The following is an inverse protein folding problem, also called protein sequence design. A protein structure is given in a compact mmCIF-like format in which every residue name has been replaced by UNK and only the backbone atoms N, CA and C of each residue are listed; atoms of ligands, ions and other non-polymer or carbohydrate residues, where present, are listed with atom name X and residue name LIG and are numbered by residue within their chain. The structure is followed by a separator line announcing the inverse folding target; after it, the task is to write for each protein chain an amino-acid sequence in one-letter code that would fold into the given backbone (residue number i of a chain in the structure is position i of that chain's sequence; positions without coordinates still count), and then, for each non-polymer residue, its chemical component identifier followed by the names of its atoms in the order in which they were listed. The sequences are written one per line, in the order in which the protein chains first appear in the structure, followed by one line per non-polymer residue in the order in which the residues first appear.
data_IF_180344598235
#
_entry.id   IF_180344598235
#
_cell.length_a   1.000
_cell.length_b   1.000
_cell.length_c   1.000
_cell.angle_alpha   90.00
_cell.angle_beta   90.00
_cell.angle_gamma   90.00
#
_symmetry.space_group_name_H-M   'P 1'
#
loop_
_entity.id
_entity.type
_entity.pdbx_description
1 polymer ?
#
# COMPACT_ATOMS: atom_id res chain seq x y z
N UNK A 1 7.53 -12.36 14.84
CA UNK A 1 7.07 -11.85 13.21
C UNK A 1 5.51 -11.20 13.03
N UNK A 2 6.04 -11.04 12.03
CA UNK A 2 5.36 -9.65 11.12
C UNK A 2 4.13 -10.82 9.99
N UNK A 3 2.71 -10.80 10.33
CA UNK A 3 1.90 -10.98 9.51
C UNK A 3 1.00 -10.20 8.91
N UNK A 4 0.40 -10.41 7.73
CA UNK A 4 -0.13 -9.50 6.91
C UNK A 4 -1.49 -10.25 6.43
N UNK A 5 -1.78 -11.65 6.30
CA UNK A 5 -2.97 -12.22 6.27
C UNK A 5 -3.52 -13.34 6.52
N UNK A 6 -3.38 -13.11 7.98
CA UNK A 6 -3.21 -14.31 8.99
C UNK A 6 -4.17 -14.45 10.35
N UNK A 7 -4.92 -13.86 10.68
CA UNK A 7 -5.86 -13.29 11.61
C UNK A 7 -5.45 -13.90 12.71
N UNK A 8 -5.88 -15.39 12.81
CA UNK A 8 -5.55 -16.74 13.49
C UNK A 8 -4.34 -16.53 14.17
N UNK A 9 -3.42 -16.33 13.12
CA UNK A 9 -2.16 -16.68 14.15
C UNK A 9 -1.48 -15.67 15.28
N UNK A 10 -2.27 -14.49 14.88
CA UNK A 10 -1.72 -13.46 16.00
C UNK A 10 -2.61 -14.26 17.32
N UNK A 11 -3.50 -14.89 17.29
CA UNK A 11 -3.53 -15.66 18.52
C UNK A 11 -3.26 -16.82 18.92
N UNK A 12 -2.79 -17.36 18.02
CA UNK A 12 -1.82 -18.38 18.45
C UNK A 12 -0.64 -18.09 19.38
N UNK A 13 -0.25 -16.81 18.46
CA UNK A 13 1.73 -16.02 18.63
C UNK A 13 1.05 -15.40 20.33
N UNK A 14 -0.23 -15.17 20.51
CA UNK A 14 -0.60 -14.45 21.82
C UNK A 14 -0.75 -16.00 23.27
N UNK A 15 -1.34 -17.01 22.69
CA UNK A 15 -0.92 -18.47 23.25
C UNK A 15 -0.09 -18.88 24.02
N UNK A 16 1.16 -18.72 23.01
CA UNK A 16 2.47 -19.31 22.93
C UNK A 16 3.52 -17.64 23.69
N UNK A 17 3.07 -16.87 24.25
CA UNK A 17 3.68 -15.85 24.77
C UNK A 17 4.75 -15.46 24.10
N UNK A 18 4.24 -14.70 22.50
CA UNK A 18 4.70 -14.26 21.27
C UNK A 18 4.20 -13.19 21.25
N UNK A 19 5.09 -11.99 21.30
CA UNK A 19 5.10 -10.77 20.87
C UNK A 19 4.49 -10.65 19.33
N UNK A 20 3.69 -10.25 19.18
CA UNK A 20 2.87 -10.27 17.80
C UNK A 20 2.95 -8.87 17.23
N UNK A 21 3.13 -8.67 15.94
CA UNK A 21 3.37 -7.06 15.18
C UNK A 21 2.40 -7.80 13.49
N UNK A 22 1.82 -6.44 13.25
CA UNK A 22 0.38 -6.55 12.76
C UNK A 22 1.25 -5.96 11.47
N UNK A 23 1.59 -6.09 10.08
CA UNK A 23 1.95 -5.50 9.28
C UNK A 23 0.64 -5.20 8.41
N UNK A 24 0.53 -3.74 7.91
CA UNK A 24 -0.59 -2.95 7.35
C UNK A 24 -0.04 -2.43 6.32
N UNK A 25 0.03 -3.28 4.96
CA UNK A 25 -0.17 -2.84 3.50
C UNK A 25 -1.44 -1.79 3.32
N UNK A 26 -2.17 -1.52 3.64
CA UNK A 26 -3.59 -0.87 3.42
C UNK A 26 -2.71 0.67 3.33
N UNK A 27 -3.04 1.64 2.52
CA UNK A 27 -2.74 3.08 1.89
C UNK A 27 -2.77 3.80 3.35
N UNK A 28 -1.39 4.32 3.68
CA UNK A 28 -2.12 5.08 5.22
C UNK A 28 -2.93 6.20 5.35
N UNK A 29 -3.16 6.22 4.07
CA UNK A 29 -4.76 7.63 3.75
C UNK A 29 -6.10 7.04 4.45
N UNK A 30 -5.73 5.87 5.60
CA UNK A 30 -6.80 5.49 6.48
C UNK A 30 -6.73 6.59 7.73
N UNK A 31 -7.49 7.56 7.72
CA UNK A 31 -7.70 8.78 8.98
C UNK A 31 -9.06 8.60 9.38
N UNK A 32 -9.73 8.41 10.78
CA UNK A 32 -10.79 9.28 11.28
C UNK A 32 -10.93 10.61 10.43
N UNK A 33 -11.91 11.05 9.38
CA UNK A 33 -12.49 11.49 8.60
C UNK A 33 -11.83 12.03 7.11
N UNK A 34 -10.53 10.52 6.49
CA UNK A 34 -10.49 10.58 4.97
C UNK A 34 -11.35 10.34 4.24
N UNK A 35 -11.15 10.93 3.13
CA UNK A 35 -12.35 10.67 2.18
C UNK A 35 -12.03 8.84 1.10
N UNK A 36 -10.84 8.45 2.08
CA UNK A 36 -10.40 6.60 1.78
C UNK A 36 -11.09 5.67 2.79
N UNK A 37 -11.74 5.24 2.44
CA UNK A 37 -12.78 4.41 3.61
C UNK A 37 -12.73 2.94 3.35
N UNK A 38 -12.27 2.17 4.07
CA UNK A 38 -11.92 0.91 3.87
C UNK A 38 -13.55 0.29 3.59
N UNK A 39 -13.48 -0.96 2.65
CA UNK A 39 -14.71 -1.60 2.77
C UNK A 39 -15.39 -2.19 3.72
N UNK A 40 -16.19 -2.55 4.49
CA UNK A 40 -16.69 -2.43 6.06
C UNK A 40 -16.33 -4.25 6.03
N UNK A 41 -15.91 -5.33 5.13
CA UNK A 41 -15.37 -6.58 5.59
C UNK A 41 -13.99 -6.39 5.82
N UNK A 42 -12.99 -5.01 5.39
CA UNK A 42 -12.05 -4.93 5.33
C UNK A 42 -11.87 -4.27 6.75
N UNK A 43 -12.45 -3.50 7.16
CA UNK A 43 -12.38 -2.43 8.46
C UNK A 43 -12.72 -3.44 9.21
N UNK A 44 -13.36 -4.12 9.36
CA UNK A 44 -13.92 -5.28 10.31
C UNK A 44 -12.84 -6.31 10.21
N UNK A 45 -12.28 -7.18 9.30
CA UNK A 45 -10.85 -7.16 9.84
C UNK A 45 -9.83 -6.72 10.38
N UNK A 46 -9.31 -5.22 9.76
CA UNK A 46 -8.60 -4.47 10.23
C UNK A 46 -8.63 -4.57 12.12
N UNK A 47 -9.98 -3.99 12.03
CA UNK A 47 -10.44 -3.90 13.74
C UNK A 47 -10.22 -5.38 14.81
N UNK A 48 -10.27 -6.64 13.79
CA UNK A 48 -10.00 -7.17 14.60
C UNK A 48 -8.53 -8.02 14.88
N UNK A 49 -7.95 -7.56 13.61
CA UNK A 49 -6.54 -7.96 13.72
C UNK A 49 -5.74 -6.48 14.92
N UNK A 50 -6.28 -5.34 14.77
CA UNK A 50 -5.66 -4.58 15.89
C UNK A 50 -6.17 -4.79 17.19
N UNK A 51 -7.02 -5.51 17.60
CA UNK A 51 -7.13 -6.00 19.03
C UNK A 51 -5.98 -6.81 19.66
N UNK A 52 -5.95 -8.01 18.60
CA UNK A 52 -5.37 -8.88 18.83
C UNK A 52 -3.67 -9.00 18.59
N UNK A 53 -3.29 -7.76 18.23
CA UNK A 53 -1.44 -7.68 17.85
C UNK A 53 -0.92 -6.63 19.44
N UNK A 54 0.29 -7.03 19.57
CA UNK A 54 0.67 -6.27 20.28
C UNK A 54 1.34 -4.97 20.11
N UNK A 55 1.98 -4.93 18.70
CA UNK A 55 2.76 -3.89 17.41
C UNK A 55 1.35 -3.25 16.47
N UNK A 56 1.53 -2.57 16.01
CA UNK A 56 0.96 -2.23 14.03
C UNK A 56 2.34 -1.54 13.49
N UNK A 57 2.78 -2.32 12.46
CA UNK A 57 3.84 -1.98 11.54
C UNK A 57 3.24 -1.32 10.32
N UNK A 58 3.68 -0.31 9.70
CA UNK A 58 3.02 0.80 8.43
C UNK A 58 4.30 0.18 7.50
N UNK A 59 3.15 -0.03 5.96
CA UNK A 59 4.67 0.24 4.93
C UNK A 59 4.47 1.23 4.47
N UNK A 60 5.65 2.49 5.24
CA UNK A 60 5.73 3.95 4.61
C UNK A 60 7.18 4.22 5.17
N UNK A 61 7.46 5.24 4.76
CA UNK A 61 8.81 6.30 5.06
C UNK A 61 8.31 7.50 5.55
N UNK A 62 9.76 7.62 6.22
CA UNK A 62 9.51 9.16 6.62
C UNK A 62 9.50 10.04 5.89
N UNK A 63 10.10 10.33 4.49
CA UNK A 63 9.96 11.20 3.83
C UNK A 63 9.07 11.67 2.45
N UNK A 64 8.11 10.06 2.51
CA UNK A 64 6.96 10.75 2.19
C UNK A 64 5.64 11.39 2.93
N UNK A 65 5.75 11.52 4.27
CA UNK A 65 5.09 11.87 5.20
C UNK A 65 5.24 13.42 6.08
N UNK A 66 6.62 13.78 5.56
CA UNK A 66 7.29 15.18 6.04
C UNK A 66 7.47 14.91 7.47
N UNK A 67 7.89 15.69 8.72
CA UNK A 67 8.46 16.09 9.98
C UNK A 67 7.02 15.85 10.75
N UNK A 68 5.54 15.58 10.27
CA UNK A 68 4.65 15.56 11.17
C UNK A 68 4.93 14.19 12.37
N UNK A 69 4.78 14.48 13.40
CA UNK A 69 4.60 13.55 14.43
C UNK A 69 3.82 12.21 14.25
N UNK A 70 3.84 11.57 13.08
CA UNK A 70 2.47 10.85 12.62
C UNK A 70 3.06 9.79 13.57
N UNK A 71 3.75 9.18 13.88
CA UNK A 71 4.19 7.96 14.66
C UNK A 71 3.08 7.98 16.07
N UNK A 72 3.45 9.06 16.48
CA UNK A 72 3.16 9.63 17.81
C UNK A 72 1.72 10.00 17.92
N UNK A 73 1.30 10.90 16.85
CA UNK A 73 -0.26 10.79 16.50
C UNK A 73 -1.01 8.95 16.63
N UNK A 74 -0.30 7.93 15.50
CA UNK A 74 -0.82 6.98 15.38
C UNK A 74 -0.73 6.62 16.72
N UNK A 75 0.23 6.42 17.34
CA UNK A 75 0.25 5.42 18.78
C UNK A 75 -0.53 6.62 19.87
N UNK A 76 -1.08 7.36 19.44
CA UNK A 76 -2.19 7.78 20.72
C UNK A 76 -3.29 7.69 19.54
N UNK A 77 -3.95 7.49 18.69
CA UNK A 77 -5.10 6.87 18.52
C UNK A 77 -5.19 5.60 18.65
N UNK A 78 -4.14 4.97 18.33
CA UNK A 78 -4.34 3.40 18.29
C UNK A 78 -3.67 2.69 20.00
N UNK A 79 -3.13 3.40 20.79
CA UNK A 79 -2.90 3.28 21.85
C UNK A 79 -1.70 1.71 21.94
N UNK A 80 -1.12 1.99 20.58
CA UNK A 80 0.08 0.88 20.73
C UNK A 80 1.26 1.57 19.65
N UNK A 81 2.20 0.58 20.04
CA UNK A 81 3.36 1.26 19.40
C UNK A 81 3.13 1.00 17.80
N UNK A 82 3.76 1.87 17.18
CA UNK A 82 3.54 1.71 15.64
C UNK A 82 5.52 1.98 15.04
N UNK A 83 5.53 1.07 14.30
CA UNK A 83 6.72 0.96 13.53
C UNK A 83 6.56 1.32 12.32
N UNK A 84 7.41 2.53 11.60
CA UNK A 84 7.81 2.29 10.33
C UNK A 84 8.48 1.32 9.38
N UNK A 85 7.83 0.63 8.40
CA UNK A 85 9.07 -0.41 8.05
C UNK A 85 9.08 0.39 6.45
N UNK A 86 10.21 0.39 6.09
CA UNK A 86 10.02 0.65 4.89
C UNK A 86 10.42 -0.91 3.89
N UNK A 87 9.75 -1.05 3.06
CA UNK A 87 10.17 -2.17 2.29
C UNK A 87 11.32 -1.51 1.66
N UNK A 88 12.38 -2.47 1.92
CA UNK A 88 13.17 -2.57 0.52
C UNK A 88 12.85 -2.99 -0.54
N UNK A 89 12.16 -2.30 -1.51
CA UNK A 89 12.03 -2.56 -3.08
C UNK A 89 13.41 -3.04 -3.20
N UNK A 90 12.98 -4.65 -3.26
CA UNK A 90 13.97 -5.06 -3.75
C UNK A 90 14.30 -4.90 -5.27
N UNK A 91 15.37 -4.21 -6.18
CA UNK A 91 15.47 -4.28 -7.60
C UNK A 91 15.30 -5.62 -7.98
N UNK A 92 14.26 -6.26 -8.40
CA UNK A 92 13.77 -7.54 -8.82
C UNK A 92 14.40 -7.41 -10.29
N UNK A 93 16.08 -7.69 -10.07
CA UNK A 93 16.27 -7.83 -11.85
C UNK A 93 14.91 -8.24 -12.67
N UNK A 94 14.25 -8.05 -13.14
CA UNK A 94 13.29 -8.18 -14.35
C UNK A 94 13.97 -7.02 -15.19
N UNK A 95 15.28 -7.72 -15.21
CA UNK A 95 15.45 -6.96 -16.94
C UNK A 95 14.49 -7.28 -17.87
N UNK A 96 13.47 -7.02 -18.39
CA UNK A 96 12.62 -6.87 -19.66
C UNK A 96 13.22 -6.22 -20.70
N UNK A 97 14.77 -6.98 -20.97
CA UNK A 97 15.36 -6.45 -22.01
C UNK A 97 14.61 -5.91 -23.51
N UNK A 98 13.65 -6.23 -23.59
CA UNK A 98 12.27 -6.15 -24.62
C UNK A 98 11.98 -4.67 -24.21
N UNK A 99 11.55 -4.57 -22.86
CA UNK A 99 10.74 -2.91 -22.32
C UNK A 99 12.11 -2.17 -22.12
N UNK A 100 13.09 -2.40 -22.23
CA UNK A 100 14.12 -1.12 -21.77
C UNK A 100 14.32 -0.83 -22.96
N UNK A 101 14.86 -1.78 -24.37
CA UNK A 101 14.65 -1.23 -25.53
C UNK A 101 13.76 -0.51 -26.32
N UNK A 102 12.25 -0.55 -26.04
CA UNK A 102 11.67 -0.09 -26.34
C UNK A 102 11.47 1.53 -25.35
N UNK A 103 11.46 1.52 -24.51
CA UNK A 103 11.54 2.57 -23.54
C UNK A 103 13.15 3.62 -23.90
N UNK A 104 13.95 2.97 -24.46
CA UNK A 104 15.15 3.80 -25.02
C UNK A 104 14.80 4.53 -25.94
N UNK A 105 14.17 4.12 -27.03
CA UNK A 105 13.27 4.84 -28.27
C UNK A 105 12.73 6.20 -27.97
N UNK A 106 12.59 6.72 -26.69
CA UNK A 106 11.50 7.76 -26.84
C UNK A 106 12.59 8.50 -25.63
N UNK A 107 12.51 10.24 -25.54
CA UNK A 107 13.38 10.96 -24.74
C UNK A 107 13.05 10.95 -23.18
N UNK A 108 13.86 11.07 -22.46
CA UNK A 108 13.87 10.96 -20.88
C UNK A 108 12.45 12.32 -20.69
N UNK A 109 11.71 11.51 -19.98
CA UNK A 109 10.20 12.46 -19.60
C UNK A 109 9.17 12.47 -20.31
N UNK A 110 9.20 11.67 -21.65
CA UNK A 110 8.42 11.95 -22.60
C UNK A 110 7.37 10.72 -22.46
N UNK A 111 7.34 9.56 -21.49
CA UNK A 111 6.39 8.30 -21.59
C UNK A 111 5.86 8.83 -20.30
N UNK A 112 4.33 8.42 -20.40
CA UNK A 112 3.82 8.01 -19.41
C UNK A 112 3.08 6.70 -19.01
N UNK A 113 3.82 6.05 -17.87
CA UNK A 113 3.35 4.71 -17.49
C UNK A 113 2.16 4.69 -16.53
N UNK A 114 1.31 3.83 -17.24
CA UNK A 114 -0.34 3.96 -16.66
C UNK A 114 -0.27 2.12 -15.95
N UNK A 115 -0.43 1.96 -14.99
CA UNK A 115 -0.94 0.80 -14.31
C UNK A 115 -1.73 0.63 -13.26
N UNK A 116 -2.42 0.04 -13.71
CA UNK A 116 -4.19 -0.34 -12.79
C UNK A 116 -4.07 -1.22 -11.33
N UNK A 117 -2.72 -2.23 -11.74
CA UNK A 117 -2.53 -3.28 -10.68
C UNK A 117 -3.30 -4.18 -10.89
N UNK A 118 -3.54 -5.78 -10.73
CA UNK A 118 -4.00 -6.83 -10.73
C UNK A 118 -5.47 -7.06 -9.97
N UNK A 119 -5.77 -6.02 -9.36
CA UNK A 119 -7.65 -5.67 -9.08
C UNK A 119 -8.58 -4.98 -9.38
N UNK A 120 -7.79 -4.12 -10.52
CA UNK A 120 -8.46 -3.45 -11.02
C UNK A 120 -9.41 -3.88 -12.20
N UNK A 121 -10.15 -4.44 -12.37
CA UNK A 121 -11.24 -4.81 -13.75
C UNK A 121 -12.19 -3.80 -13.67
N UNK A 122 -11.99 -2.55 -14.59
CA UNK A 122 -12.19 -1.92 -15.44
C UNK A 122 -13.45 -2.37 -16.52
N UNK A 123 -14.51 -1.68 -16.73
CA UNK A 123 -15.46 -2.08 -17.85
C UNK A 123 -14.83 -1.76 -19.08
N UNK A 124 -15.26 -2.61 -20.80
CA UNK A 124 -14.57 -1.89 -21.62
C UNK A 124 -14.71 -0.61 -21.85
N UNK A 125 -15.77 -0.18 -21.58
CA UNK A 125 -15.89 1.04 -21.93
C UNK A 125 -15.15 1.76 -21.34
N UNK A 126 -15.16 1.92 -19.93
CA UNK A 126 -14.32 2.70 -19.37
C UNK A 126 -12.38 2.81 -19.80
N UNK A 127 -11.77 1.64 -20.01
CA UNK A 127 -10.77 1.71 -20.86
C UNK A 127 -10.74 1.97 -22.15
N UNK A 128 -11.70 2.15 -22.79
CA UNK A 128 -11.75 2.52 -24.25
C UNK A 128 -11.67 4.05 -24.12
N UNK A 129 -12.57 4.90 -23.21
CA UNK A 129 -12.09 6.41 -22.56
C UNK A 129 -10.91 7.17 -22.34
N UNK A 130 -10.28 6.03 -21.24
CA UNK A 130 -9.49 6.46 -20.56
C UNK A 130 -8.24 6.24 -22.01
N UNK A 131 -8.11 5.16 -22.99
CA UNK A 131 -7.32 5.39 -24.12
C UNK A 131 -7.84 6.33 -24.88
N UNK A 132 -8.89 6.73 -25.84
CA UNK A 132 -9.70 7.65 -26.48
C UNK A 132 -8.48 9.34 -25.84
N UNK A 133 -8.74 9.37 -24.17
CA UNK A 133 -8.19 10.66 -24.08
C UNK A 133 -6.68 10.96 -23.69
N UNK A 134 -5.70 9.63 -23.75
CA UNK A 134 -4.57 9.52 -23.52
C UNK A 134 -3.65 9.52 -24.87
N UNK A 135 -4.91 9.19 -26.26
CA UNK A 135 -4.37 9.48 -27.34
C UNK A 135 -4.47 11.09 -28.07
N UNK A 136 -5.78 11.63 -27.17
CA UNK A 136 -5.69 13.29 -27.46
C UNK A 136 -4.78 13.86 -26.72
N UNK A 137 -4.11 13.33 -25.51
CA UNK A 137 -3.34 14.06 -24.90
C UNK A 137 -1.97 14.23 -25.96
N UNK A 138 -1.56 13.11 -26.66
CA UNK A 138 -0.43 13.30 -27.66
C UNK A 138 -0.40 14.19 -28.90
N UNK A 139 -1.44 14.47 -29.08
CA UNK A 139 -2.10 15.72 -30.31
C UNK A 139 -1.42 16.95 -30.17
N UNK A 140 -1.03 17.40 -28.91
CA UNK A 140 -0.73 18.86 -28.71
C UNK A 140 0.60 18.95 -29.08
#
# INVERSE_FOLDING_TARGET
MIFDFSHWIMRLASQLGTKSAHYCTAPTGFRPGSSIKLWPHEAQAFAKRKVQCNTLAFRTCQEIKGPYVWNTYLEDQYKKSVHLWTSDIKNTNLCHKKWTKLLARFNTGSVIYCVFGSECTQSKDQFQELLLRLELTGRA
#
